data_IF_743584411569
#
_entry.id   IF_743584411569
#
_cell.length_a   1.000
_cell.length_b   1.000
_cell.length_c   1.000
_cell.angle_alpha   90.00
_cell.angle_beta   90.00
_cell.angle_gamma   90.00
#
_symmetry.space_group_name_H-M   'P 1'
#
loop_
_entity.id
_entity.type
_entity.pdbx_description
1 polymer ?
#
# COMPACT_ATOMS: atom_id res chain seq x y z
N UNK A 1 21.85 46.65 46.25
CA UNK A 1 22.03 45.30 45.87
C UNK A 1 21.15 44.85 44.64
N UNK A 2 21.98 43.85 43.59
CA UNK A 2 21.51 43.61 42.31
C UNK A 2 20.70 42.24 42.25
N UNK A 3 19.58 42.10 41.95
CA UNK A 3 19.48 40.45 41.50
C UNK A 3 18.94 40.52 40.22
N UNK A 4 20.00 40.45 39.32
CA UNK A 4 18.94 39.06 37.91
C UNK A 4 18.79 37.99 37.92
N UNK A 5 17.58 37.28 37.71
CA UNK A 5 17.52 35.93 37.35
C UNK A 5 16.74 36.14 36.15
N UNK A 6 17.24 36.13 34.76
CA UNK A 6 16.77 35.69 33.85
C UNK A 6 16.23 33.96 33.38
N UNK A 7 15.45 33.51 33.29
CA UNK A 7 15.08 32.32 33.22
C UNK A 7 15.17 31.93 31.86
N UNK A 8 16.58 31.17 31.45
CA UNK A 8 16.65 30.40 30.29
C UNK A 8 16.10 29.35 30.04
N UNK A 9 14.21 29.44 29.24
CA UNK A 9 13.92 28.55 28.73
C UNK A 9 15.21 27.58 27.66
N UNK A 10 15.90 26.24 27.84
CA UNK A 10 16.61 25.83 27.42
C UNK A 10 15.80 25.28 25.96
N UNK A 11 16.13 26.44 24.91
CA UNK A 11 15.20 25.74 23.30
C UNK A 11 16.48 24.74 23.29
N UNK A 12 16.44 23.77 23.73
CA UNK A 12 16.99 22.74 22.73
C UNK A 12 15.94 21.88 21.73
N UNK A 13 16.15 21.77 20.94
CA UNK A 13 15.19 20.68 19.79
C UNK A 13 15.41 19.33 19.97
N UNK A 14 14.62 18.81 20.48
CA UNK A 14 14.50 17.43 20.76
C UNK A 14 15.07 16.71 19.55
N UNK A 15 16.38 16.55 19.57
CA UNK A 15 16.98 15.76 18.27
C UNK A 15 16.58 14.46 18.07
N UNK A 16 15.94 14.16 17.80
CA UNK A 16 15.84 12.52 16.64
C UNK A 16 17.22 11.83 17.35
N UNK A 17 17.65 10.91 17.89
CA UNK A 17 18.36 9.93 17.99
C UNK A 17 18.10 9.77 16.43
N UNK A 18 19.49 9.63 16.12
CA UNK A 18 19.87 9.27 14.50
C UNK A 18 19.42 7.43 14.87
N UNK A 19 18.91 6.78 13.93
CA UNK A 19 18.51 5.63 13.48
C UNK A 19 20.17 5.03 13.65
N UNK A 20 20.10 3.89 14.58
CA UNK A 20 21.48 3.20 15.34
C UNK A 20 21.12 1.97 14.31
N UNK A 21 21.80 1.38 13.37
CA UNK A 21 21.31 -0.35 12.69
C UNK A 21 21.70 -0.79 14.73
N UNK A 22 20.99 -1.51 14.99
CA UNK A 22 21.43 -2.60 16.27
C UNK A 22 21.90 -3.34 15.25
N UNK A 23 23.19 -3.98 15.19
CA UNK A 23 23.42 -5.11 15.11
C UNK A 23 23.51 -6.20 15.85
N UNK A 24 22.42 -6.80 15.88
CA UNK A 24 22.01 -7.93 16.35
C UNK A 24 22.42 -8.82 15.11
N UNK A 25 23.10 -10.05 15.38
CA UNK A 25 23.44 -11.26 14.74
C UNK A 25 21.84 -11.44 14.07
N UNK A 26 21.70 -10.55 12.70
CA UNK A 26 20.62 -11.12 11.90
C UNK A 26 20.95 -12.46 11.58
N UNK A 27 20.63 -13.48 12.29
CA UNK A 27 20.94 -15.26 11.64
C UNK A 27 20.67 -14.99 10.18
N UNK A 28 20.65 -15.46 9.56
CA UNK A 28 20.31 -15.44 8.05
C UNK A 28 19.47 -16.71 8.41
N UNK A 29 18.39 -16.81 7.99
CA UNK A 29 17.47 -17.99 8.11
C UNK A 29 17.93 -18.09 6.34
N UNK A 30 18.30 -19.24 6.92
CA UNK A 30 18.27 -20.45 5.36
C UNK A 30 17.31 -19.95 4.54
N UNK A 31 17.16 -19.60 3.03
CA UNK A 31 16.04 -19.74 2.63
C UNK A 31 15.52 -20.79 2.89
N UNK A 32 14.62 -21.04 3.81
CA UNK A 32 13.09 -21.88 4.05
C UNK A 32 12.74 -22.36 3.01
N UNK A 33 13.38 -23.46 2.29
CA UNK A 33 12.74 -24.02 0.88
C UNK A 33 11.17 -24.03 1.16
N UNK A 34 10.43 -22.63 0.51
CA UNK A 34 8.77 -22.58 0.25
C UNK A 34 8.51 -23.46 0.24
N UNK A 35 8.12 -24.65 1.38
CA UNK A 35 7.87 -25.83 1.13
C UNK A 35 6.54 -25.85 0.40
N UNK A 36 7.23 -27.00 -1.04
CA UNK A 36 6.09 -26.52 -1.82
C UNK A 36 5.20 -26.89 -1.78
N UNK A 37 4.05 -26.30 -1.23
CA UNK A 37 2.86 -26.02 -1.42
C UNK A 37 2.43 -26.57 -2.73
N UNK A 38 2.73 -27.47 -3.43
CA UNK A 38 2.21 -28.44 -4.63
C UNK A 38 0.73 -28.67 -4.38
N UNK A 39 0.07 -27.32 -4.09
CA UNK A 39 -1.44 -27.69 -4.10
C UNK A 39 -1.32 -27.39 -5.73
N UNK A 40 -1.78 -28.00 -6.56
CA UNK A 40 -2.20 -28.23 -8.11
C UNK A 40 -3.02 -26.61 -8.46
N UNK A 41 -2.67 -26.43 -9.04
CA UNK A 41 -3.15 -24.38 -9.00
C UNK A 41 -4.16 -25.00 -9.98
N UNK A 42 -5.55 -24.59 -9.64
CA UNK A 42 -6.57 -25.05 -10.71
C UNK A 42 -7.19 -23.79 -11.05
N UNK A 43 -6.50 -23.27 -12.54
CA UNK A 43 -6.79 -21.82 -12.87
C UNK A 43 -7.85 -22.23 -13.72
N UNK A 44 -8.50 -20.66 -13.73
CA UNK A 44 -9.97 -21.30 -15.08
C UNK A 44 -11.05 -22.26 -14.82
N UNK A 45 -11.53 -22.38 -13.72
CA UNK A 45 -11.79 -23.35 -13.88
C UNK A 45 -14.02 -23.36 -13.47
N UNK A 46 -14.03 -21.69 -13.58
CA UNK A 46 -15.31 -21.03 -13.54
C UNK A 46 -16.20 -21.58 -15.03
N UNK A 47 -16.93 -22.84 -14.29
CA UNK A 47 -17.88 -22.88 -15.64
C UNK A 47 -18.25 -21.61 -16.41
N UNK A 48 -19.03 -22.03 -18.25
CA UNK A 48 -19.38 -20.78 -18.96
C UNK A 48 -20.83 -20.42 -18.38
N UNK A 49 -21.68 -20.86 -17.77
CA UNK A 49 -22.69 -20.73 -17.43
C UNK A 49 -22.39 -19.38 -16.12
N UNK A 50 -22.05 -20.02 -15.47
CA UNK A 50 -21.49 -18.95 -14.61
C UNK A 50 -20.86 -17.38 -14.57
N UNK A 51 -20.35 -17.69 -16.38
CA UNK A 51 -19.52 -16.27 -16.68
C UNK A 51 -20.31 -15.49 -17.09
N UNK A 52 -21.53 -15.88 -17.98
CA UNK A 52 -22.98 -15.17 -18.46
C UNK A 52 -23.35 -14.59 -16.72
N UNK A 53 -23.21 -15.05 -15.80
CA UNK A 53 -23.88 -13.97 -14.82
C UNK A 53 -22.97 -12.95 -14.54
N UNK A 54 -21.76 -13.11 -14.70
CA UNK A 54 -21.02 -11.66 -14.25
C UNK A 54 -21.27 -10.61 -15.55
N UNK A 55 -21.09 -11.30 -16.61
CA UNK A 55 -21.66 -10.28 -17.86
C UNK A 55 -23.32 -9.77 -17.81
N UNK A 56 -23.87 -10.32 -17.21
CA UNK A 56 -25.60 -10.41 -16.73
C UNK A 56 -25.69 -8.88 -15.78
N UNK A 57 -24.68 -8.92 -15.11
CA UNK A 57 -24.32 -7.92 -13.93
C UNK A 57 -23.40 -6.57 -14.26
N UNK A 58 -23.07 -6.56 -15.44
CA UNK A 58 -22.48 -5.29 -16.11
C UNK A 58 -23.61 -4.01 -15.68
N UNK A 59 -24.87 -4.23 -16.30
CA UNK A 59 -25.28 -2.76 -15.64
C UNK A 59 -25.56 -2.41 -14.48
N UNK A 60 -25.85 -3.68 -13.68
CA UNK A 60 -25.65 -3.10 -12.33
C UNK A 60 -24.70 -2.65 -11.83
N UNK A 61 -23.13 -3.06 -11.88
CA UNK A 61 -22.01 -2.71 -11.34
C UNK A 61 -22.28 -1.42 -12.25
N UNK A 62 -21.96 -0.72 -13.36
CA UNK A 62 -22.20 0.64 -13.88
C UNK A 62 -23.27 1.44 -13.26
N UNK A 63 -24.07 0.95 -12.63
CA UNK A 63 -25.09 1.87 -11.54
C UNK A 63 -25.16 2.04 -10.33
N UNK A 64 -24.24 0.78 -9.73
CA UNK A 64 -24.27 0.78 -8.36
C UNK A 64 -22.68 0.52 -7.73
N UNK A 65 -21.95 0.17 -8.43
CA UNK A 65 -20.31 0.02 -8.12
C UNK A 65 -19.45 1.03 -8.80
N UNK A 66 -19.14 0.99 -10.01
CA UNK A 66 -18.38 2.31 -10.95
C UNK A 66 -18.79 3.92 -10.04
N UNK A 67 -20.11 4.20 -9.30
CA UNK A 67 -20.40 5.61 -8.74
C UNK A 67 -19.46 5.75 -7.22
N UNK A 68 -19.06 4.32 -6.32
CA UNK A 68 -18.36 4.39 -5.50
C UNK A 68 -16.88 4.97 -5.67
N UNK A 69 -16.49 4.55 -6.97
CA UNK A 69 -14.57 5.44 -7.19
C UNK A 69 -15.17 6.97 -7.36
N UNK A 70 -14.02 7.31 -6.80
CA UNK A 70 -14.71 8.78 -6.52
C UNK A 70 -13.53 9.33 -7.95
N UNK A 71 -13.90 10.46 -8.52
CA UNK A 71 -13.53 11.12 -9.58
C UNK A 71 -12.36 11.93 -9.01
N UNK A 72 -11.07 11.63 -10.06
CA UNK A 72 -9.80 11.99 -9.84
C UNK A 72 -9.54 13.67 -9.61
N UNK A 73 -10.42 14.11 -9.95
CA UNK A 73 -10.59 16.40 -9.51
C UNK A 73 -11.10 15.99 -8.38
N UNK A 74 -11.60 15.02 -7.44
CA UNK A 74 -12.37 15.10 -6.22
C UNK A 74 -11.40 14.28 -5.23
N UNK A 75 -10.49 13.40 -6.05
CA UNK A 75 -9.48 12.49 -5.15
C UNK A 75 -8.73 13.71 -4.34
N UNK A 76 -8.72 13.15 -3.22
CA UNK A 76 -6.63 13.55 -2.74
C UNK A 76 -5.70 12.85 -3.08
N UNK A 77 -4.63 13.47 -3.15
CA UNK A 77 -3.22 13.43 -3.75
C UNK A 77 -1.99 13.19 -2.62
N UNK A 78 -1.38 11.99 -3.00
CA UNK A 78 -0.44 12.24 -1.86
C UNK A 78 0.44 13.69 -1.63
N UNK A 79 0.58 14.51 -2.11
CA UNK A 79 1.22 15.85 -2.21
C UNK A 79 0.32 16.80 -1.30
N UNK A 80 -1.46 16.81 -1.31
CA UNK A 80 -1.91 17.12 -0.33
C UNK A 80 -1.71 17.15 0.92
N UNK A 81 -0.87 16.01 1.70
CA UNK A 81 -0.54 15.58 3.08
C UNK A 81 1.04 15.49 3.32
N UNK A 82 1.68 15.76 2.21
CA UNK A 82 3.18 15.86 2.06
C UNK A 82 4.18 17.59 2.44
N UNK A 83 5.21 17.25 2.49
CA UNK A 83 5.73 19.15 2.29
C UNK A 83 5.81 19.32 1.02
N UNK A 84 5.43 20.43 0.68
CA UNK A 84 5.27 21.02 -1.31
C UNK A 84 6.21 21.28 -1.51
N UNK A 85 7.04 20.46 -2.60
CA UNK A 85 8.56 20.79 -3.33
C UNK A 85 8.54 21.74 -4.13
N UNK A 86 6.91 22.27 -4.63
CA UNK A 86 7.22 23.44 -5.56
C UNK A 86 6.74 24.96 -4.70
N UNK A 87 6.53 24.93 -3.43
CA UNK A 87 6.98 26.21 -2.54
C UNK A 87 8.75 26.76 -2.70
N UNK A 88 8.90 27.81 -1.94
CA UNK A 88 10.08 28.39 -1.86
C UNK A 88 10.97 27.10 -1.02
N UNK A 89 12.36 27.06 -1.03
CA UNK A 89 13.01 25.92 -0.58
C UNK A 89 13.14 25.95 1.20
N UNK A 90 13.16 27.25 1.68
CA UNK A 90 13.13 27.41 2.65
C UNK A 90 11.39 26.95 3.33
N UNK A 91 10.60 27.05 2.96
CA UNK A 91 9.30 26.75 3.27
C UNK A 91 9.26 24.87 3.39
N UNK A 92 9.77 24.93 2.26
CA UNK A 92 9.76 23.01 2.35
C UNK A 92 10.51 22.57 3.25
N UNK A 93 11.55 22.67 3.27
CA UNK A 93 12.52 22.52 4.54
C UNK A 93 12.16 22.85 5.88
N UNK A 94 11.46 23.77 6.18
CA UNK A 94 10.65 23.83 7.29
C UNK A 94 9.38 22.76 7.67
N UNK A 95 9.04 22.77 6.56
CA UNK A 95 7.72 21.89 6.49
C UNK A 95 8.23 20.01 6.67
N UNK A 96 9.40 19.96 5.73
CA UNK A 96 9.62 18.48 6.55
C UNK A 96 10.64 18.52 7.68
N UNK A 97 11.07 19.30 7.96
CA UNK A 97 11.60 19.74 9.71
C UNK A 97 11.08 19.37 10.46
N UNK A 98 9.41 20.09 10.90
CA UNK A 98 8.12 19.78 11.41
C UNK A 98 7.76 18.54 11.07
N UNK A 99 7.78 17.61 9.83
CA UNK A 99 7.35 16.61 9.78
C UNK A 99 8.17 15.36 10.71
N UNK A 100 9.87 15.91 10.56
CA UNK A 100 10.69 14.76 11.55
C UNK A 100 10.66 15.28 12.17
N UNK A 101 10.48 16.35 13.35
CA UNK A 101 10.08 16.52 14.89
C UNK A 101 9.07 15.36 15.21
N UNK A 102 7.43 15.58 14.40
CA UNK A 102 6.52 15.07 14.82
C UNK A 102 7.12 13.86 14.81
N UNK A 103 7.73 13.42 13.67
CA UNK A 103 7.92 11.84 13.79
C UNK A 103 9.06 11.06 14.68
N UNK A 104 9.72 12.12 15.16
CA UNK A 104 10.71 11.61 16.28
C UNK A 104 10.05 11.25 17.47
N UNK A 105 8.71 11.31 18.19
CA UNK A 105 7.47 11.32 19.01
C UNK A 105 7.11 9.57 18.80
N UNK A 106 7.15 9.08 17.31
CA UNK A 106 6.96 7.76 17.12
C UNK A 106 7.64 6.63 17.70
N UNK A 107 7.28 5.67 17.99
CA UNK A 107 7.77 4.49 19.02
C UNK A 107 8.65 3.80 17.72
N UNK A 108 9.45 2.89 17.69
CA UNK A 108 9.67 2.17 16.69
C UNK A 108 8.55 0.95 16.55
N UNK A 109 8.03 0.33 17.60
CA UNK A 109 7.19 -0.85 17.17
C UNK A 109 5.98 0.29 16.38
N UNK A 110 5.47 1.25 16.44
CA UNK A 110 4.76 1.90 15.75
C UNK A 110 5.26 1.90 14.49
N UNK A 111 6.20 2.07 14.07
CA UNK A 111 7.11 2.88 12.67
C UNK A 111 7.32 1.26 12.08
N UNK A 112 7.72 -0.19 12.72
CA UNK A 112 7.53 -1.24 12.14
C UNK A 112 5.83 -1.72 11.65
N UNK A 113 5.05 -1.52 12.29
CA UNK A 113 4.02 -1.28 11.82
C UNK A 113 3.54 -0.63 10.17
N UNK A 114 3.76 0.29 10.73
CA UNK A 114 3.68 1.31 9.56
C UNK A 114 4.43 1.09 8.09
N UNK A 115 5.41 0.88 8.50
CA UNK A 115 6.41 -0.18 7.26
C UNK A 115 5.81 -0.97 7.05
N UNK A 116 5.20 -2.47 7.47
CA UNK A 116 4.36 -3.23 6.95
C UNK A 116 3.79 -2.85 6.23
N UNK A 117 2.41 -1.80 6.86
CA UNK A 117 1.45 -1.48 5.58
C UNK A 117 1.79 -0.98 4.51
N UNK A 118 2.93 0.10 4.29
CA UNK A 118 3.31 0.60 3.10
C UNK A 118 3.74 -0.62 2.41
N UNK A 119 4.24 -1.51 2.63
CA UNK A 119 5.53 -2.66 2.18
C UNK A 119 4.09 -3.62 1.22
N UNK A 120 2.68 -3.63 1.99
CA UNK A 120 1.76 -4.07 1.29
C UNK A 120 1.08 -3.52 0.21
N UNK A 121 0.90 -1.82 0.70
CA UNK A 121 0.77 -1.09 -0.29
C UNK A 121 1.00 -0.74 -1.55
N UNK A 122 2.80 -0.84 -1.52
CA UNK A 122 3.63 -1.53 -2.86
C UNK A 122 3.42 -2.20 -3.72
N UNK A 123 2.78 -3.38 -2.80
CA UNK A 123 2.40 -4.71 -3.55
C UNK A 123 1.86 -4.52 -4.82
N UNK A 124 1.07 -3.68 -4.70
CA UNK A 124 -0.36 -3.18 -5.62
C UNK A 124 0.12 -3.80 -7.11
N UNK A 125 0.71 -4.33 -7.56
CA UNK A 125 0.76 -5.64 -9.40
C UNK A 125 0.81 -6.61 -8.61
N UNK A 126 0.99 -7.33 -7.61
CA UNK A 126 0.20 -8.25 -7.67
C UNK A 126 -0.98 -8.53 -7.44
N UNK A 127 -1.56 -7.66 -6.51
CA UNK A 127 -3.12 -7.31 -6.35
C UNK A 127 -4.34 -7.06 -7.55
N UNK A 128 -3.27 -6.15 -8.26
CA UNK A 128 -4.28 -6.07 -10.34
C UNK A 128 -4.33 -7.03 -10.68
N UNK A 129 -2.81 -8.21 -11.23
CA UNK A 129 -3.04 -9.17 -11.55
C UNK A 129 -3.48 -10.20 -10.55
N UNK A 130 -3.58 -10.23 -9.31
CA UNK A 130 -4.86 -10.99 -9.00
C UNK A 130 -6.15 -10.84 -9.14
N UNK A 131 -6.81 -9.87 -9.46
CA UNK A 131 -7.84 -9.35 -9.68
C UNK A 131 -8.12 -9.92 -11.42
N UNK A 132 -7.23 -9.75 -12.17
CA UNK A 132 -7.15 -10.00 -13.75
C UNK A 132 -6.93 -11.49 -13.73
N UNK A 133 -7.23 -12.42 -13.14
CA UNK A 133 -7.17 -13.91 -12.94
C UNK A 133 -8.27 -14.05 -12.80
N UNK A 134 -9.55 -13.55 -12.23
CA UNK A 134 -10.72 -14.03 -12.41
C UNK A 134 -11.61 -14.01 -13.33
N UNK A 135 -11.98 -14.81 -13.29
CA UNK A 135 -13.19 -15.12 -14.40
C UNK A 135 -14.24 -14.57 -14.44
N UNK A 136 -14.58 -13.69 -16.07
CA UNK A 136 -15.98 -13.31 -15.86
C UNK A 136 -15.63 -11.52 -15.37
N UNK A 137 -14.51 -11.18 -15.24
CA UNK A 137 -14.40 -9.77 -14.14
C UNK A 137 -13.17 -9.17 -15.29
N UNK A 138 -11.98 -10.30 -15.02
CA UNK A 138 -10.77 -9.66 -15.53
C UNK A 138 -10.64 -8.76 -17.05
N UNK A 139 -9.71 -7.58 -17.30
CA UNK A 139 -9.38 -7.05 -18.60
C UNK A 139 -8.77 -7.71 -19.07
N UNK A 140 -9.11 -8.05 -20.39
CA UNK A 140 -8.44 -9.07 -21.11
C UNK A 140 -7.41 -8.31 -22.83
N UNK A 141 -7.69 -6.85 -22.55
CA UNK A 141 -7.50 -5.89 -23.16
C UNK A 141 -6.45 -4.98 -22.78
N UNK A 142 -6.57 -5.13 -21.49
CA UNK A 142 -5.70 -3.70 -20.68
C UNK A 142 -6.52 -2.15 -20.68
N UNK A 143 -7.56 -2.78 -21.45
CA UNK A 143 -8.35 -1.31 -22.05
C UNK A 143 -9.71 -1.47 -22.33
N UNK A 144 -10.58 -2.64 -21.72
CA UNK A 144 -11.60 -3.06 -21.93
C UNK A 144 -12.47 -2.73 -21.52
N UNK A 145 -13.89 -2.12 -22.32
CA UNK A 145 -14.82 -1.04 -21.44
C UNK A 145 -15.92 -1.52 -20.96
N UNK A 146 -15.93 -2.77 -20.51
CA UNK A 146 -16.56 -3.76 -19.37
C UNK A 146 -16.40 -2.85 -18.07
N UNK A 147 -17.69 -3.07 -17.57
CA UNK A 147 -17.17 -2.18 -15.93
C UNK A 147 -16.56 -2.51 -15.30
N UNK A 148 -16.58 -3.89 -15.12
CA UNK A 148 -15.57 -4.72 -14.35
C UNK A 148 -13.72 -4.52 -14.63
N UNK A 149 -13.83 -3.95 -15.61
CA UNK A 149 -12.38 -3.67 -16.34
C UNK A 149 -12.34 -1.80 -15.63
N UNK A 150 -13.27 -1.31 -16.30
CA UNK A 150 -13.29 0.28 -15.47
C UNK A 150 -12.91 0.03 -14.02
N UNK A 151 -13.94 -1.08 -13.38
CA UNK A 151 -13.37 -1.01 -11.88
C UNK A 151 -12.13 -1.19 -11.58
N UNK A 152 -11.94 -1.88 -11.94
CA UNK A 152 -10.39 -2.92 -12.22
C UNK A 152 -9.49 -1.72 -12.05
N UNK A 153 -8.99 -0.86 -13.46
CA UNK A 153 -8.28 0.23 -13.21
C UNK A 153 -8.47 1.42 -12.62
N UNK A 154 -9.99 1.48 -12.19
CA UNK A 154 -9.99 2.56 -11.30
C UNK A 154 -9.89 2.58 -9.61
N UNK A 155 -9.99 1.16 -9.26
CA UNK A 155 -9.33 0.64 -7.87
C UNK A 155 -8.01 1.04 -7.96
N UNK A 156 -7.17 -0.02 -8.85
CA UNK A 156 -5.55 0.35 -8.81
C UNK A 156 -5.38 1.83 -8.76
N UNK A 157 -5.67 2.97 -9.44
CA UNK A 157 -5.31 3.87 -9.63
C UNK A 157 -5.69 5.03 -8.21
N UNK A 158 -6.96 4.47 -7.62
CA UNK A 158 -6.57 4.92 -6.10
C UNK A 158 -6.07 4.38 -4.89
N UNK A 159 -5.48 3.12 -5.31
CA UNK A 159 -5.00 2.29 -4.25
C UNK A 159 -3.67 2.64 -4.51
N UNK A 160 -2.76 3.24 -5.84
CA UNK A 160 -1.50 3.66 -6.16
C UNK A 160 -1.36 4.68 -4.64
N UNK A 161 -2.21 5.61 -4.63
CA UNK A 161 -1.71 6.78 -4.03
C UNK A 161 -1.26 6.30 -2.68
N UNK A 162 -1.77 5.25 -2.06
CA UNK A 162 -1.47 5.18 -0.57
C UNK A 162 -0.08 4.45 -0.58
N UNK A 163 0.18 4.05 -1.35
CA UNK A 163 1.63 3.48 -1.72
C UNK A 163 2.87 4.57 -1.54
N UNK A 164 2.44 5.37 -2.47
CA UNK A 164 2.93 6.43 -2.66
C UNK A 164 3.41 7.66 -1.84
N UNK A 165 1.90 8.04 -0.83
CA UNK A 165 1.69 8.95 0.22
C UNK A 165 2.90 8.07 1.72
N UNK A 166 2.78 6.59 1.68
CA UNK A 166 3.15 6.78 2.84
C UNK A 166 4.87 6.06 2.95
N UNK A 167 5.54 5.60 1.30
CA UNK A 167 6.85 5.53 1.13
C UNK A 167 7.83 6.97 1.27
N UNK A 168 6.83 8.03 0.59
CA UNK A 168 7.24 9.43 0.70
C UNK A 168 7.51 10.23 2.17
N UNK A 169 6.45 9.42 3.28
CA UNK A 169 6.36 10.11 4.49
C UNK A 169 7.28 9.56 4.76
N UNK A 170 7.42 7.93 5.18
CA UNK A 170 8.75 7.04 5.58
C UNK A 170 9.95 7.67 5.50
N UNK A 171 10.25 7.64 3.89
CA UNK A 171 11.13 8.77 3.36
C UNK A 171 11.60 9.76 3.93
N UNK A 172 10.85 10.55 3.91
CA UNK A 172 11.01 12.09 4.45
C UNK A 172 11.07 11.97 6.16
N UNK A 173 10.56 10.73 6.61
CA UNK A 173 11.26 10.82 8.09
C UNK A 173 12.31 10.90 8.99
N UNK A 174 13.05 9.99 7.80
CA UNK A 174 14.37 9.50 8.09
C UNK A 174 14.23 8.76 9.37
N UNK A 175 13.44 7.99 10.01
CA UNK A 175 13.77 6.76 10.66
C UNK A 175 13.89 5.49 10.66
N UNK A 176 13.60 5.19 9.16
CA UNK A 176 13.86 3.74 8.79
C UNK A 176 14.66 3.82 7.49
N UNK A 177 15.03 2.21 7.41
CA UNK A 177 15.84 1.91 6.18
C UNK A 177 15.20 1.89 5.19
N UNK A 178 15.49 2.90 4.16
CA UNK A 178 14.39 2.71 2.84
C UNK A 178 15.06 1.54 1.87
N UNK A 179 16.21 1.28 2.14
CA UNK A 179 17.24 0.75 1.27
C UNK A 179 16.17 -1.12 1.25
N UNK A 180 16.44 -1.44 3.02
CA UNK A 180 16.19 -2.76 3.25
C UNK A 180 14.39 -3.09 3.21
N UNK A 181 13.84 -1.26 2.93
CA UNK A 181 11.97 -1.70 2.66
C UNK A 181 12.41 -1.89 1.28
N UNK A 182 12.91 -1.24 0.69
CA UNK A 182 12.72 -1.41 -1.21
C UNK A 182 13.20 -2.64 -1.35
N UNK A 183 14.30 -3.21 -0.98
CA UNK A 183 14.70 -4.70 -1.20
C UNK A 183 13.42 -5.49 -0.57
N UNK A 184 12.86 -5.14 0.51
CA UNK A 184 11.46 -6.17 1.25
C UNK A 184 10.64 -6.22 0.14
N UNK A 185 10.18 -5.15 -0.81
CA UNK A 185 9.00 -4.44 -1.63
C UNK A 185 9.50 -5.97 -3.00
N UNK A 186 10.76 -5.26 -3.25
CA UNK A 186 11.13 -6.35 -4.76
C UNK A 186 11.00 -7.79 -4.03
N UNK A 187 11.63 -8.15 -3.20
CA UNK A 187 11.04 -9.45 -2.49
C UNK A 187 9.73 -10.05 -2.74
N UNK A 188 8.87 -9.40 -2.14
CA UNK A 188 7.62 -9.49 -2.16
C UNK A 188 7.15 -9.75 -3.27
N UNK A 189 7.47 -8.61 -4.27
CA UNK A 189 6.11 -9.07 -5.63
C UNK A 189 7.18 -10.05 -6.18
N UNK A 190 8.09 -10.15 -6.74
CA UNK A 190 9.04 -11.12 -6.66
C UNK A 190 8.52 -12.93 -6.71
N UNK A 191 7.90 -12.81 -5.42
CA UNK A 191 7.45 -13.64 -4.64
C UNK A 191 6.32 -14.30 -4.94
N UNK A 192 5.14 -13.07 -5.37
CA UNK A 192 3.86 -12.74 -5.57
C UNK A 192 2.91 -13.37 -4.17
N UNK A 193 1.69 -13.70 -4.83
CA UNK A 193 1.07 -14.07 -3.06
C UNK A 193 0.00 -15.43 -3.71
N UNK A 194 0.01 -16.26 -3.19
CA UNK A 194 -0.87 -17.57 -3.11
C UNK A 194 -2.25 -16.85 -1.88
N UNK A 195 -3.14 -16.63 -2.99
CA UNK A 195 -4.57 -16.28 -1.99
C UNK A 195 -5.18 -17.82 -2.32
N UNK A 196 -6.22 -17.98 -0.93
CA UNK A 196 -6.95 -19.48 -0.41
C UNK A 196 -7.67 -19.36 -1.68
N UNK A 197 -8.38 -18.73 -2.52
CA UNK A 197 -8.81 -18.26 -3.44
C UNK A 197 -8.47 -19.29 -4.44
N UNK A 198 -7.41 -19.63 -5.12
CA UNK A 198 -6.83 -20.20 -6.05
C UNK A 198 -6.70 -21.35 -5.09
N UNK A 199 -7.17 -21.96 -4.27
CA UNK A 199 -7.12 -23.22 -3.63
C UNK A 199 -8.25 -23.86 -3.64
N UNK A 200 -9.34 -23.14 -3.80
CA UNK A 200 -10.83 -23.73 -3.30
C UNK A 200 -11.43 -23.34 -4.58
N UNK A 201 -11.90 -24.14 -5.78
CA UNK A 201 -12.81 -23.98 -6.54
C UNK A 201 -13.88 -22.97 -6.19
N UNK A 202 -14.60 -23.37 -4.99
CA UNK A 202 -16.30 -22.61 -4.60
C UNK A 202 -16.02 -21.52 -4.71
N UNK A 203 -15.07 -20.92 -4.20
CA UNK A 203 -15.05 -19.37 -3.19
C UNK A 203 -14.35 -18.22 -4.66
N UNK A 204 -14.21 -18.82 -5.75
CA UNK A 204 -14.09 -17.91 -7.12
C UNK A 204 -14.82 -16.72 -6.77
N UNK A 205 -16.33 -17.18 -6.29
CA UNK A 205 -17.64 -16.00 -5.99
C UNK A 205 -17.50 -15.17 -5.07
N UNK A 206 -16.46 -15.70 -3.88
CA UNK A 206 -16.22 -14.55 -2.57
C UNK A 206 -15.17 -13.94 -2.56
N UNK A 207 -14.42 -13.73 -3.84
CA UNK A 207 -12.87 -13.14 -3.77
C UNK A 207 -13.80 -11.59 -3.93
N UNK A 208 -14.86 -10.95 -3.89
CA UNK A 208 -15.96 -9.91 -3.94
C UNK A 208 -15.67 -9.24 -2.49
N UNK A 209 -16.17 -10.60 -1.72
CA UNK A 209 -16.28 -10.78 0.06
C UNK A 209 -15.15 -10.12 0.45
N UNK A 210 -13.39 -10.85 0.19
CA UNK A 210 -12.61 -10.72 0.58
C UNK A 210 -11.66 -9.16 0.54
N UNK A 211 -11.86 -8.38 -1.03
CA UNK A 211 -11.91 -7.05 -0.76
C UNK A 211 -12.51 -6.10 0.06
N UNK A 212 -13.83 -6.54 0.33
CA UNK A 212 -14.57 -5.90 1.46
C UNK A 212 -13.78 -6.31 2.92
N UNK A 213 -12.69 -6.97 2.96
CA UNK A 213 -12.27 -7.25 4.12
C UNK A 213 -11.01 -6.62 4.25
N UNK A 214 -10.66 -6.00 2.91
CA UNK A 214 -9.06 -4.79 3.06
C UNK A 214 -9.41 -3.58 3.59
N UNK A 215 -10.89 -3.24 3.84
CA UNK A 215 -10.79 -1.99 4.19
C UNK A 215 -11.01 -0.86 3.20
N UNK A 216 -11.82 -1.37 2.03
CA UNK A 216 -12.20 -0.68 0.89
C UNK A 216 -14.07 -0.51 1.10
#
# INVERSE_FOLDING_TARGET
MQLTALSHFSTHPLACSPWRPRHHLVRRLSPSSAASLHHEMITHSMPPEKLEVFKSLEPWVTQSVLPLLKPVENSWQPNDLLPDPSQPSDEFFDEVRALRQRTCELSDDYLVVLVGDMITEEALPTYQTWINTFDGVRDDTMCSSSPWAIWSRGWSAEENRHGDLLRTYLYLSGRVDMKMIERTVQYLIGSGMVSVFNVYKEYKLRALIWLNFLGV
#
